data_IF_617489547689
#
_entry.id   IF_617489547689
#
_cell.length_a   1.000
_cell.length_b   1.000
_cell.length_c   1.000
_cell.angle_alpha   90.00
_cell.angle_beta   90.00
_cell.angle_gamma   90.00
#
_symmetry.space_group_name_H-M   'P 1'
#
loop_
_entity.id
_entity.type
_entity.pdbx_description
1 polymer ?
#
# COMPACT_ATOMS: atom_id res chain seq x y z
N UNK A 1 13.09 8.95 -13.38
CA UNK A 1 12.64 7.33 -13.06
C UNK A 1 11.71 7.42 -12.46
N UNK A 2 10.50 6.20 -12.72
CA UNK A 2 9.60 5.98 -12.01
C UNK A 2 9.74 4.82 -11.26
N UNK A 3 9.35 5.36 -9.44
CA UNK A 3 8.74 4.49 -8.07
C UNK A 3 7.54 3.69 -8.26
N UNK A 4 7.56 2.21 -8.66
CA UNK A 4 6.53 1.40 -8.49
C UNK A 4 6.00 0.69 -6.98
N UNK A 5 4.67 1.11 -6.42
CA UNK A 5 4.31 0.87 -5.36
C UNK A 5 3.47 0.03 -5.09
N UNK A 6 3.15 -1.31 -5.01
CA UNK A 6 2.61 -2.45 -4.73
C UNK A 6 1.53 -2.62 -3.31
N UNK A 7 0.39 -3.15 -3.35
CA UNK A 7 0.07 -3.77 -2.43
C UNK A 7 -0.97 -4.98 -2.43
N UNK A 8 -0.92 -5.90 -2.02
CA UNK A 8 -2.06 -7.15 -2.30
C UNK A 8 -3.19 -7.21 -0.85
N UNK A 9 -4.05 -7.61 -1.05
CA UNK A 9 -5.41 -7.60 -0.87
C UNK A 9 -6.18 -8.85 -0.64
N UNK A 10 -6.27 -9.36 0.40
CA UNK A 10 -6.33 -10.80 0.65
C UNK A 10 -8.13 -10.82 1.81
N UNK A 11 -9.10 -11.17 1.02
CA UNK A 11 -10.00 -11.15 1.81
C UNK A 11 -11.67 -11.64 0.92
N UNK A 12 -11.92 -12.57 1.66
CA UNK A 12 -13.28 -13.67 1.23
C UNK A 12 -14.46 -12.26 0.73
N UNK A 13 -14.85 -12.62 -0.69
CA UNK A 13 -16.03 -11.85 -1.48
C UNK A 13 -17.46 -12.60 -2.04
N UNK A 14 -18.43 -12.77 -1.67
CA UNK A 14 -19.47 -13.17 -1.64
C UNK A 14 -19.78 -12.52 -2.97
N UNK A 15 -20.56 -13.50 -3.88
CA UNK A 15 -20.23 -13.46 -5.26
C UNK A 15 -21.61 -12.01 -5.20
N UNK A 16 -21.54 -11.50 -6.49
CA UNK A 16 -22.44 -10.35 -6.91
C UNK A 16 -21.69 -10.16 -8.59
N UNK A 17 -22.93 -9.52 -9.49
CA UNK A 17 -23.41 -9.79 -10.81
C UNK A 17 -22.17 -8.83 -11.74
N UNK A 18 -21.85 -9.39 -12.83
CA UNK A 18 -21.18 -9.18 -14.02
C UNK A 18 -20.16 -8.07 -14.04
N UNK A 19 -19.36 -7.63 -14.53
CA UNK A 19 -18.23 -6.28 -14.59
C UNK A 19 -18.63 -5.51 -15.23
N UNK A 20 -19.80 -5.26 -16.49
CA UNK A 20 -19.53 -4.99 -17.64
C UNK A 20 -20.53 -3.58 -17.41
N UNK A 21 -20.97 -2.77 -16.62
CA UNK A 21 -21.70 -1.62 -16.36
C UNK A 21 -21.88 -0.63 -15.51
N UNK A 22 -20.77 -1.44 -14.01
CA UNK A 22 -20.70 -0.47 -12.66
C UNK A 22 -20.35 1.01 -12.50
N UNK A 23 -19.15 0.67 -13.34
CA UNK A 23 -18.43 1.46 -13.38
C UNK A 23 -18.66 3.14 -13.77
N UNK A 24 -19.42 2.87 -14.88
CA UNK A 24 -20.26 3.99 -15.59
C UNK A 24 -21.23 5.02 -15.20
N UNK A 25 -21.76 4.64 -14.16
CA UNK A 25 -22.99 5.22 -13.53
C UNK A 25 -23.06 5.01 -11.73
N UNK A 26 -21.39 4.25 -11.25
CA UNK A 26 -22.09 4.14 -9.82
C UNK A 26 -21.01 5.52 -9.28
N UNK A 27 -21.54 6.40 -8.38
CA UNK A 27 -20.70 7.45 -7.53
C UNK A 27 -20.95 6.72 -6.42
N UNK A 28 -19.24 7.60 -5.64
CA UNK A 28 -18.33 7.16 -4.33
C UNK A 28 -18.30 7.63 -3.71
N UNK A 29 -19.34 7.94 -2.13
CA UNK A 29 -19.66 8.66 -1.44
C UNK A 29 -18.47 8.55 -0.27
N UNK A 30 -17.82 9.58 -0.04
CA UNK A 30 -16.87 9.96 1.34
C UNK A 30 -17.28 10.69 2.35
N UNK A 31 -16.80 10.62 3.37
CA UNK A 31 -17.19 12.00 4.39
C UNK A 31 -15.91 13.67 3.93
N UNK A 32 -15.07 13.62 3.14
CA UNK A 32 -14.44 14.54 2.37
C UNK A 32 -14.85 15.06 0.73
N UNK A 33 -15.23 13.57 -0.12
CA UNK A 33 -14.72 13.77 -1.15
C UNK A 33 -16.12 13.09 -1.94
N UNK A 34 -16.48 13.19 -3.09
CA UNK A 34 -17.57 12.37 -3.63
C UNK A 34 -16.64 12.45 -5.11
N UNK A 35 -16.77 10.26 -5.38
CA UNK A 35 -16.03 10.27 -6.92
C UNK A 35 -17.31 9.75 -7.56
N UNK A 36 -17.16 10.32 -8.89
CA UNK A 36 -18.11 10.75 -9.98
C UNK A 36 -17.25 10.21 -10.91
N UNK A 37 -17.96 9.12 -11.56
CA UNK A 37 -17.55 9.02 -13.27
C UNK A 37 -17.16 9.93 -13.90
N UNK A 38 -15.85 9.85 -14.99
CA UNK A 38 -15.88 10.95 -15.92
C UNK A 38 -16.69 10.82 -17.50
N UNK A 39 -17.02 12.20 -17.43
CA UNK A 39 -18.05 12.31 -18.60
C UNK A 39 -17.56 13.46 -19.15
N UNK A 40 -18.36 13.60 -20.41
CA UNK A 40 -18.00 14.79 -21.36
C UNK A 40 -18.25 16.65 -20.49
N UNK A 41 -19.25 16.44 -19.88
CA UNK A 41 -19.44 17.94 -18.97
C UNK A 41 -18.23 18.42 -18.25
N UNK A 42 -17.14 17.02 -17.87
CA UNK A 42 -15.86 17.40 -16.69
C UNK A 42 -14.93 17.59 -17.79
N UNK A 43 -14.64 17.87 -18.98
CA UNK A 43 -13.59 17.66 -20.15
C UNK A 43 -13.19 19.00 -19.80
N UNK A 44 -13.75 19.87 -19.72
CA UNK A 44 -13.59 21.77 -20.40
C UNK A 44 -12.53 22.14 -19.00
N UNK A 45 -13.05 21.96 -17.74
CA UNK A 45 -12.46 22.19 -16.55
C UNK A 45 -11.02 20.84 -16.28
N UNK A 46 -11.46 19.99 -16.90
CA UNK A 46 -9.70 19.21 -16.76
C UNK A 46 -8.72 19.53 -18.19
N UNK A 47 -9.57 19.75 -18.79
CA UNK A 47 -8.81 20.12 -20.15
C UNK A 47 -7.93 21.63 -19.25
N UNK A 48 -8.45 22.22 -18.76
CA UNK A 48 -7.76 23.69 -18.18
C UNK A 48 -6.85 23.10 -17.17
N UNK A 49 -6.94 21.94 -16.39
CA UNK A 49 -6.14 21.52 -15.91
C UNK A 49 -4.48 21.10 -16.31
N UNK A 50 -5.09 20.44 -17.27
CA UNK A 50 -4.06 19.48 -18.25
C UNK A 50 -3.09 21.10 -19.12
N UNK A 51 -3.39 22.18 -19.11
CA UNK A 51 -2.60 23.40 -19.56
C UNK A 51 -1.29 23.54 -18.72
N UNK A 52 -1.34 23.05 -17.29
CA UNK A 52 -0.38 23.69 -15.93
C UNK A 52 0.92 22.39 -16.47
N UNK A 53 2.14 23.07 -16.34
CA UNK A 53 3.45 22.44 -16.57
C UNK A 53 3.68 21.28 -15.47
N UNK A 54 3.09 22.47 -13.98
CA UNK A 54 3.39 21.27 -12.98
C UNK A 54 2.98 20.22 -13.25
N UNK A 55 1.32 19.95 -13.62
CA UNK A 55 0.80 18.76 -13.45
C UNK A 55 0.85 17.76 -14.35
N UNK A 56 1.43 18.08 -15.68
CA UNK A 56 2.13 17.68 -16.90
C UNK A 56 3.59 16.81 -16.06
N UNK A 57 4.25 17.65 -15.57
CA UNK A 57 5.38 16.60 -14.77
C UNK A 57 4.77 16.07 -13.93
N UNK A 58 4.22 16.32 -13.16
CA UNK A 58 4.04 15.53 -12.00
C UNK A 58 2.55 14.03 -12.45
N UNK A 59 2.01 14.06 -13.54
CA UNK A 59 1.10 13.50 -14.23
C UNK A 59 1.84 12.47 -15.60
N UNK A 60 3.45 12.83 -15.32
CA UNK A 60 4.24 12.31 -16.75
C UNK A 60 3.05 12.76 -17.99
N UNK A 61 2.26 13.37 -18.52
CA UNK A 61 1.60 14.00 -19.40
C UNK A 61 1.61 14.40 -20.34
N UNK A 62 1.33 14.39 -21.80
CA UNK A 62 1.94 15.46 -22.67
C UNK A 62 0.37 16.05 -22.61
N UNK A 63 0.50 17.46 -23.43
CA UNK A 63 -0.39 18.56 -23.45
C UNK A 63 -1.02 18.14 -24.75
N UNK A 64 -2.49 18.44 -24.66
CA UNK A 64 -3.38 17.63 -25.43
C UNK A 64 -4.17 18.84 -26.10
N UNK A 65 -4.97 19.45 -26.88
CA UNK A 65 -6.36 20.15 -27.56
C UNK A 65 -7.50 19.24 -27.01
N UNK A 66 -8.42 20.59 -26.82
CA UNK A 66 -9.50 20.58 -26.19
C UNK A 66 -10.06 19.00 -27.19
N UNK A 67 -9.95 19.09 -28.22
CA UNK A 67 -10.45 18.05 -29.41
C UNK A 67 -10.06 16.78 -29.09
N UNK A 68 -8.59 16.56 -29.10
CA UNK A 68 -8.37 15.02 -28.84
C UNK A 68 -8.52 15.13 -26.86
N UNK A 69 -8.64 15.56 -26.13
CA UNK A 69 -9.30 15.51 -24.81
C UNK A 69 -10.57 15.34 -24.85
N UNK A 70 -11.23 15.80 -25.58
CA UNK A 70 -12.88 15.22 -25.80
C UNK A 70 -12.68 13.88 -25.93
N UNK A 71 -12.37 13.44 -27.31
CA UNK A 71 -11.59 12.04 -28.08
C UNK A 71 -11.22 11.07 -27.16
N UNK A 72 -10.27 11.72 -26.13
CA UNK A 72 -9.73 10.89 -25.21
C UNK A 72 -10.81 10.54 -24.00
N UNK A 73 -11.67 11.41 -23.53
CA UNK A 73 -12.20 11.03 -22.75
C UNK A 73 -13.25 9.77 -23.05
N UNK A 74 -13.80 10.08 -24.19
CA UNK A 74 -14.57 9.10 -25.02
C UNK A 74 -13.87 7.54 -24.78
N UNK A 75 -12.55 7.44 -25.61
CA UNK A 75 -11.81 6.18 -25.33
C UNK A 75 -11.38 5.73 -23.98
N UNK A 76 -11.49 6.42 -22.77
CA UNK A 76 -11.46 6.07 -21.62
C UNK A 76 -12.63 5.75 -20.76
N UNK A 77 -13.23 6.47 -21.03
CA UNK A 77 -14.91 6.31 -20.26
C UNK A 77 -15.33 4.89 -21.23
N UNK A 78 -14.85 4.83 -22.18
CA UNK A 78 -15.86 2.84 -22.94
C UNK A 78 -14.83 2.40 -22.65
N UNK A 79 -13.65 2.42 -22.34
CA UNK A 79 -12.41 0.90 -22.43
C UNK A 79 -12.73 0.11 -21.34
N UNK A 80 -13.53 -1.24 -21.32
CA UNK A 80 -13.26 -2.05 -20.38
C UNK A 80 -12.32 -2.65 -19.05
N UNK A 81 -10.49 -1.76 -19.47
CA UNK A 81 -9.45 -1.74 -18.92
C UNK A 81 -9.42 -1.25 -17.96
N UNK A 82 -10.41 0.13 -18.43
CA UNK A 82 -10.46 1.66 -17.25
C UNK A 82 -11.32 1.97 -16.30
N UNK A 83 -11.08 2.21 -15.34
CA UNK A 83 -12.33 3.03 -14.55
C UNK A 83 -11.59 4.84 -14.29
N UNK A 84 -12.02 5.77 -14.70
CA UNK A 84 -11.94 7.26 -14.34
C UNK A 84 -13.09 7.55 -13.73
N UNK A 85 -12.45 8.25 -12.85
CA UNK A 85 -13.61 9.18 -11.55
C UNK A 85 -12.98 10.60 -11.29
N UNK A 86 -14.08 11.88 -11.65
CA UNK A 86 -13.51 13.02 -11.02
C UNK A 86 -13.17 12.58 -9.76
N UNK A 87 -12.61 13.62 -9.21
CA UNK A 87 -12.73 13.43 -7.52
C UNK A 87 -13.53 15.14 -7.22
N UNK A 88 -14.64 15.35 -6.67
CA UNK A 88 -14.97 16.33 -6.40
C UNK A 88 -14.38 16.34 -4.62
N UNK A 89 -14.26 17.65 -4.31
CA UNK A 89 -13.98 17.89 -3.31
C UNK A 89 -14.80 18.49 -2.09
N UNK A 90 -16.05 18.03 -2.46
CA UNK A 90 -17.47 18.38 -1.44
C UNK A 90 -18.39 16.76 -1.62
N UNK A 91 -19.48 16.51 -0.99
CA UNK A 91 -20.05 15.45 -0.77
C UNK A 91 -21.43 16.21 -0.64
N UNK A 92 -21.68 17.72 -1.53
CA UNK A 92 -23.24 17.90 -1.33
C UNK A 92 -23.42 18.57 -2.85
N UNK A 93 -22.76 18.87 -3.17
CA UNK A 93 -23.06 19.26 -4.98
C UNK A 93 -21.85 18.92 -6.39
N UNK A 94 -22.13 18.88 -7.21
CA UNK A 94 -21.25 18.35 -8.15
C UNK A 94 -20.52 19.51 -9.32
N UNK A 95 -20.95 20.56 -8.97
CA UNK A 95 -20.56 21.97 -9.54
C UNK A 95 -18.66 21.97 -10.45
N UNK A 96 -18.68 22.41 -11.08
CA UNK A 96 -17.13 22.87 -12.10
C UNK A 96 -16.25 23.24 -10.77
N UNK A 97 -16.75 24.55 -10.42
CA UNK A 97 -15.90 24.52 -9.27
C UNK A 97 -15.46 23.55 -8.08
N UNK A 98 -15.99 22.73 -7.72
CA UNK A 98 -15.65 21.61 -6.71
C UNK A 98 -14.86 20.13 -6.75
N UNK A 99 -14.76 20.26 -8.80
CA UNK A 99 -13.75 19.79 -9.03
C UNK A 99 -12.66 19.53 -8.68
N UNK A 100 -11.92 18.36 -7.90
CA UNK A 100 -10.29 18.87 -7.51
C UNK A 100 -8.95 17.82 -7.87
N UNK A 101 -9.96 16.71 -9.06
CA UNK A 101 -9.13 16.26 -9.78
C UNK A 101 -9.31 15.43 -10.15
N UNK A 102 -8.92 13.59 -10.22
CA UNK A 102 -9.42 12.52 -10.41
C UNK A 102 -8.61 11.69 -9.82
N UNK A 103 -9.01 10.41 -9.81
CA UNK A 103 -8.66 8.75 -9.56
C UNK A 103 -9.00 7.92 -10.68
N UNK A 104 -8.01 7.03 -10.71
CA UNK A 104 -7.75 6.32 -11.86
C UNK A 104 -7.71 4.84 -11.80
N UNK A 105 -8.02 4.06 -12.34
CA UNK A 105 -7.72 1.94 -12.48
C UNK A 105 -7.58 1.84 -13.89
N UNK A 106 -6.57 1.28 -14.09
CA UNK A 106 -6.00 0.28 -14.95
C UNK A 106 -5.71 -0.96 -14.52
N UNK A 107 -6.44 -1.92 -16.07
CA UNK A 107 -6.05 -3.50 -15.67
C UNK A 107 -5.34 -3.68 -16.95
N UNK A 108 -4.07 -3.35 -16.81
CA UNK A 108 -2.77 -3.69 -17.28
C UNK A 108 -2.10 -4.63 -17.61
N UNK A 109 -2.82 -6.20 -16.99
CA UNK A 109 -2.19 -7.23 -16.91
C UNK A 109 -3.68 -8.14 -17.39
N UNK A 110 -3.23 -8.87 -18.33
CA UNK A 110 -4.31 -9.75 -19.54
C UNK A 110 -4.31 -11.12 -18.48
N UNK A 111 -3.31 -11.64 -17.58
CA UNK A 111 -3.29 -12.57 -16.94
C UNK A 111 -3.43 -12.67 -16.18
N UNK A 112 -3.14 -11.60 -15.08
CA UNK A 112 -3.94 -11.26 -13.76
C UNK A 112 -4.53 -10.34 -13.88
N UNK A 113 -6.42 -10.63 -13.76
CA UNK A 113 -7.29 -9.80 -13.92
C UNK A 113 -7.51 -8.87 -12.25
N UNK A 114 -6.91 -9.27 -10.93
CA UNK A 114 -6.55 -9.20 -10.32
C UNK A 114 -5.91 -7.72 -9.40
N UNK A 115 -4.60 -7.96 -10.63
CA UNK A 115 -4.01 -6.73 -10.28
C UNK A 115 -4.01 -5.92 -11.34
N UNK A 116 -4.17 -4.23 -10.41
CA UNK A 116 -4.51 -2.82 -11.12
C UNK A 116 -3.81 -1.95 -10.42
N UNK A 117 -3.16 -1.27 -11.72
CA UNK A 117 -2.69 0.36 -11.12
C UNK A 117 -3.19 1.28 -10.82
N UNK A 118 -3.07 2.21 -9.75
CA UNK A 118 -3.87 3.24 -9.25
C UNK A 118 -3.50 4.74 -9.61
N UNK A 119 -3.95 5.31 -10.30
CA UNK A 119 -3.54 6.68 -10.18
C UNK A 119 -4.17 7.52 -9.77
N UNK A 120 -3.88 8.96 -8.71
CA UNK A 120 -4.17 10.41 -7.97
C UNK A 120 -3.59 11.20 -8.56
N UNK A 121 -4.45 12.63 -9.13
CA UNK A 121 -4.27 14.01 -9.48
C UNK A 121 -4.93 14.61 -8.51
N UNK A 122 -4.87 15.35 -7.61
CA UNK A 122 -5.48 16.39 -6.62
C UNK A 122 -4.81 17.78 -7.42
N UNK A 123 -5.47 18.22 -8.97
CA UNK A 123 -5.19 19.50 -9.50
C UNK A 123 -5.78 20.45 -9.15
N UNK A 124 -6.39 20.77 -8.40
CA UNK A 124 -6.51 22.15 -7.46
C UNK A 124 -5.79 22.53 -6.20
N UNK A 125 -4.85 23.07 -6.42
CA UNK A 125 -3.66 23.91 -5.05
C UNK A 125 -4.67 23.63 -3.86
N UNK A 126 -5.83 24.42 -3.95
CA UNK A 126 -6.63 24.43 -2.91
C UNK A 126 -7.31 23.37 -1.54
N UNK A 127 -7.15 22.57 -2.50
CA UNK A 127 -7.47 21.08 -1.90
C UNK A 127 -6.22 19.90 -1.59
N UNK A 128 -5.19 20.18 -2.05
CA UNK A 128 -3.85 19.76 -1.59
C UNK A 128 -3.31 19.74 -0.03
N UNK A 129 -3.16 18.71 0.72
CA UNK A 129 -2.70 18.87 1.98
C UNK A 129 -3.78 18.56 2.97
N UNK A 130 -5.32 18.40 2.39
CA UNK A 130 -6.46 18.66 3.23
C UNK A 130 -7.11 17.13 3.52
N UNK A 131 -6.41 16.11 2.61
CA UNK A 131 -6.82 14.79 2.86
C UNK A 131 -7.99 14.09 1.85
N UNK A 132 -7.86 14.98 0.77
CA UNK A 132 -8.66 14.93 -0.66
C UNK A 132 -8.44 13.59 -1.25
N UNK A 133 -6.89 13.91 -1.14
CA UNK A 133 -6.42 12.59 -2.50
C UNK A 133 -6.11 11.11 -1.76
N UNK A 134 -6.37 11.18 -0.14
CA UNK A 134 -6.07 10.69 0.15
C UNK A 134 -7.47 9.89 1.02
N UNK A 135 -8.32 10.10 0.95
CA UNK A 135 -9.78 9.37 0.77
C UNK A 135 -10.20 9.12 -0.64
N UNK A 136 -10.13 10.30 -1.27
CA UNK A 136 -10.41 9.15 -2.88
C UNK A 136 -9.38 8.08 -3.80
N UNK A 137 -8.28 7.80 -3.27
CA UNK A 137 -7.49 6.30 -3.25
C UNK A 137 -8.50 5.43 -2.66
N UNK A 138 -8.74 5.63 -0.81
CA UNK A 138 -9.60 4.70 -0.28
C UNK A 138 -10.59 4.55 -0.73
N UNK A 139 -11.36 5.08 -1.17
CA UNK A 139 -12.57 5.04 -1.89
C UNK A 139 -12.42 4.21 -3.45
N UNK A 140 -11.43 4.55 -3.90
CA UNK A 140 -11.62 3.77 -5.53
C UNK A 140 -10.97 2.39 -4.86
N UNK A 141 -10.09 2.15 -3.87
CA UNK A 141 -9.63 0.66 -3.56
C UNK A 141 -10.60 -0.09 -3.20
N UNK A 142 -11.10 0.41 -2.35
CA UNK A 142 -12.81 0.09 -1.46
C UNK A 142 -13.43 -0.87 -2.67
N UNK A 143 -13.82 0.14 -3.73
CA UNK A 143 -14.71 0.08 -5.09
C UNK A 143 -14.24 -1.25 -5.93
N UNK A 144 -13.10 -1.33 -5.96
CA UNK A 144 -12.12 -2.18 -6.69
C UNK A 144 -12.30 -3.59 -5.95
N UNK A 145 -11.93 -3.09 -4.92
CA UNK A 145 -12.07 -4.69 -4.07
C UNK A 145 -13.21 -5.08 -4.14
N UNK A 146 -14.01 -4.84 -3.99
CA UNK A 146 -15.72 -5.20 -3.13
C UNK A 146 -16.58 -5.24 -4.86
N UNK A 147 -16.12 -4.44 -5.69
CA UNK A 147 -16.85 -4.71 -6.86
C UNK A 147 -16.34 -4.96 -8.30
N UNK A 148 -14.47 -4.62 -8.61
CA UNK A 148 -14.09 -5.03 -9.45
C UNK A 148 -13.29 -6.62 -9.10
N UNK A 149 -13.51 -7.43 -7.86
CA UNK A 149 -12.37 -8.14 -7.72
C UNK A 149 -10.89 -7.91 -7.79
N UNK A 150 -10.48 -6.59 -7.40
CA UNK A 150 -9.08 -6.67 -7.29
C UNK A 150 -8.00 -6.96 -6.19
N UNK A 151 -6.91 -7.50 -5.95
CA UNK A 151 -6.44 -7.90 -5.11
C UNK A 151 -4.97 -7.77 -5.15
N UNK A 152 -4.91 -7.01 -6.14
CA UNK A 152 -3.06 -6.20 -6.29
C UNK A 152 -3.17 -4.91 -7.07
N UNK A 153 -2.65 -3.83 -5.68
CA UNK A 153 -2.93 -2.23 -6.16
C UNK A 153 -1.24 -2.15 -6.84
N UNK A 154 -1.44 -1.30 -7.41
CA UNK A 154 0.24 -0.75 -7.62
C UNK A 154 0.26 0.68 -8.65
N UNK A 155 1.33 1.72 -8.30
CA UNK A 155 1.52 2.84 -8.83
C UNK A 155 2.49 3.23 -9.40
N UNK A 156 2.69 4.26 -10.31
CA UNK A 156 3.50 4.76 -11.30
C UNK A 156 3.75 6.06 -10.64
N UNK A 157 4.83 6.47 -9.70
CA UNK A 157 5.08 7.64 -9.52
C UNK A 157 6.53 8.63 -9.92
N UNK A 158 6.41 9.78 -10.39
CA UNK A 158 8.02 10.25 -10.11
C UNK A 158 8.44 10.29 -8.92
N UNK A 159 9.90 10.11 -9.03
CA UNK A 159 10.75 10.01 -7.64
C UNK A 159 11.02 11.72 -7.51
N UNK A 160 10.33 12.48 -8.13
CA UNK A 160 10.39 13.93 -7.85
C UNK A 160 9.32 14.62 -7.32
N UNK A 161 8.14 13.45 -7.35
CA UNK A 161 6.57 13.83 -6.66
C UNK A 161 6.52 12.76 -5.41
N UNK A 162 7.52 14.26 -4.32
CA UNK A 162 7.31 13.75 -3.09
C UNK A 162 5.77 13.79 -2.60
N UNK A 163 4.60 14.35 -2.97
CA UNK A 163 3.34 14.35 -2.44
C UNK A 163 3.04 13.12 -2.51
N UNK A 164 3.02 12.72 -3.66
CA UNK A 164 2.75 11.36 -3.80
C UNK A 164 3.21 10.02 -3.65
N UNK A 165 4.49 9.58 -3.84
CA UNK A 165 5.40 9.31 -2.64
C UNK A 165 5.00 9.55 -1.13
N UNK A 166 4.60 10.24 -0.60
CA UNK A 166 4.07 10.24 1.12
C UNK A 166 3.07 9.85 1.00
N UNK A 167 2.22 10.11 -0.04
CA UNK A 167 0.56 9.40 0.22
C UNK A 167 0.68 8.02 0.05
N UNK A 168 1.16 7.56 -0.37
CA UNK A 168 1.56 5.82 -0.96
C UNK A 168 2.25 5.46 0.67
N UNK A 169 3.56 6.14 0.62
CA UNK A 169 4.21 5.31 1.99
C UNK A 169 3.31 5.24 3.21
N UNK A 170 2.40 6.23 3.41
CA UNK A 170 1.75 6.40 4.73
C UNK A 170 0.67 5.30 4.48
N UNK A 171 0.48 4.40 3.66
CA UNK A 171 -0.62 3.62 3.10
C UNK A 171 -0.03 1.76 3.11
N UNK A 172 1.31 1.95 4.04
CA UNK A 172 1.96 0.71 3.59
C UNK A 172 2.25 -0.12 2.35
N UNK A 173 2.11 0.99 1.27
CA UNK A 173 2.25 0.73 -0.07
C UNK A 173 4.10 0.18 -0.35
N UNK A 174 4.40 -0.96 -0.75
CA UNK A 174 6.02 -1.12 -0.92
C UNK A 174 6.66 -0.52 -2.06
N UNK A 175 7.66 0.61 -1.62
CA UNK A 175 8.43 1.00 -2.54
C UNK A 175 9.39 0.13 -3.76
N UNK A 176 9.06 -0.10 -4.98
CA UNK A 176 10.01 -0.72 -5.45
C UNK A 176 10.72 0.20 -6.80
N UNK A 177 11.54 0.14 -6.90
CA UNK A 177 12.27 0.88 -8.05
C UNK A 177 12.01 0.28 -9.09
N UNK A 178 11.71 0.61 -10.15
CA UNK A 178 12.30 0.15 -11.69
C UNK A 178 13.73 0.33 -12.02
N UNK A 179 14.09 -0.85 -12.20
CA UNK A 179 15.84 -1.04 -12.82
C UNK A 179 14.49 -0.76 -14.37
N UNK A 180 15.58 0.20 -15.05
CA UNK A 180 14.76 0.38 -16.64
C UNK A 180 14.99 -0.85 -17.23
N UNK A 181 13.85 -0.86 -18.25
CA UNK A 181 13.64 -1.69 -19.39
C UNK A 181 13.82 -3.29 -19.52
N UNK A 182 12.98 -3.68 -20.67
CA UNK A 182 12.61 -5.17 -20.86
C UNK A 182 14.06 -5.95 -21.63
N UNK A 183 14.61 -7.01 -20.75
CA UNK A 183 15.24 -7.73 -21.83
C UNK A 183 15.32 -9.12 -20.71
N UNK A 184 15.22 -10.38 -21.30
CA UNK A 184 15.78 -12.01 -20.76
C UNK A 184 15.96 -11.76 -20.13
N UNK A 185 15.76 -13.08 -19.03
CA UNK A 185 16.70 -13.69 -17.61
C UNK A 185 18.11 -13.46 -17.60
N UNK A 186 18.90 -13.23 -16.53
CA UNK A 186 20.27 -12.83 -16.46
C UNK A 186 20.85 -14.72 -16.03
N UNK A 187 21.84 -14.68 -16.87
CA UNK A 187 23.07 -15.89 -16.77
C UNK A 187 22.75 -16.58 -15.60
N UNK A 188 22.74 -17.24 -14.93
CA UNK A 188 22.92 -17.94 -13.80
C UNK A 188 23.80 -17.65 -13.06
N UNK A 189 25.18 -18.17 -13.99
CA UNK A 189 26.83 -17.81 -13.58
C UNK A 189 27.12 -16.95 -13.81
N UNK A 190 26.60 -15.67 -14.12
CA UNK A 190 27.15 -14.19 -13.41
C UNK A 190 26.89 -13.75 -12.34
N UNK A 191 25.71 -14.12 -12.26
CA UNK A 191 24.97 -13.49 -10.54
C UNK A 191 25.37 -14.48 -9.45
N UNK A 192 25.97 -15.62 -9.65
CA UNK A 192 27.10 -16.61 -8.30
C UNK A 192 28.57 -16.11 -8.68
N UNK A 193 28.94 -15.34 -9.63
CA UNK A 193 30.38 -14.31 -9.76
C UNK A 193 30.35 -13.52 -8.88
N UNK A 194 29.55 -12.89 -8.86
CA UNK A 194 29.06 -11.53 -8.14
C UNK A 194 29.16 -11.46 -6.86
N UNK A 195 28.16 -12.74 -6.54
CA UNK A 195 27.90 -12.65 -5.33
C UNK A 195 28.99 -13.26 -4.35
N UNK A 196 29.86 -14.32 -5.18
CA UNK A 196 31.17 -14.43 -3.96
C UNK A 196 32.14 -13.24 -4.16
N UNK A 197 31.83 -12.43 -5.12
CA UNK A 197 33.17 -11.10 -5.00
C UNK A 197 32.58 -10.47 -4.26
N UNK A 198 31.55 -10.16 -3.42
CA UNK A 198 30.66 -9.20 -2.16
C UNK A 198 31.25 -9.89 -0.74
N UNK A 199 31.02 -11.44 -1.03
CA UNK A 199 31.55 -12.40 0.08
C UNK A 199 32.75 -12.53 0.51
N UNK A 200 33.77 -12.37 -0.04
CA UNK A 200 34.79 -11.97 -0.40
C UNK A 200 35.34 -10.72 0.37
N UNK A 201 34.58 -9.09 0.24
CA UNK A 201 34.94 -8.14 0.63
C UNK A 201 34.86 -7.66 2.22
N UNK A 202 34.09 -8.66 2.68
CA UNK A 202 33.03 -8.36 4.28
C UNK A 202 34.59 -8.88 5.45
N UNK A 203 35.47 -9.44 5.14
CA UNK A 203 36.32 -9.88 6.00
C UNK A 203 37.08 -9.13 7.18
N UNK A 204 37.27 -7.11 6.72
CA UNK A 204 37.54 -6.56 7.49
C UNK A 204 36.76 -5.24 8.01
N UNK A 205 36.54 -5.05 8.49
CA UNK A 205 36.31 -4.16 9.54
C UNK A 205 35.25 -3.98 10.67
N UNK A 206 35.24 -3.85 11.78
CA UNK A 206 34.90 -3.18 12.67
C UNK A 206 33.67 -3.95 13.56
N UNK A 207 33.61 -4.43 14.92
CA UNK A 207 32.88 -4.86 16.08
C UNK A 207 32.01 -3.77 16.82
N UNK A 208 30.81 -4.05 15.68
CA UNK A 208 29.49 -4.03 16.07
C UNK A 208 28.19 -4.86 16.50
N UNK A 209 28.42 -5.66 17.50
CA UNK A 209 27.68 -7.33 17.32
C UNK A 209 26.02 -7.33 17.05
N UNK A 210 25.73 -7.93 16.25
CA UNK A 210 24.70 -8.88 16.13
C UNK A 210 23.26 -8.78 16.92
N UNK A 211 23.14 -7.61 17.31
CA UNK A 211 22.08 -7.65 18.15
C UNK A 211 20.42 -7.14 17.76
N UNK A 212 20.37 -6.58 16.74
CA UNK A 212 19.58 -6.02 15.89
C UNK A 212 19.04 -7.25 14.93
N UNK A 213 19.71 -8.34 14.45
CA UNK A 213 18.99 -9.39 13.77
C UNK A 213 18.18 -10.32 14.51
N UNK A 214 18.94 -10.52 16.45
CA UNK A 214 17.93 -11.52 16.92
C UNK A 214 16.83 -11.09 17.69
N UNK A 215 16.77 -9.69 17.67
CA UNK A 215 15.52 -8.80 18.08
C UNK A 215 14.47 -8.70 16.69
N UNK A 216 15.05 -8.56 15.74
CA UNK A 216 13.99 -9.15 14.85
C UNK A 216 13.44 -10.19 14.11
N UNK A 217 14.52 -11.02 14.68
CA UNK A 217 13.84 -12.97 14.29
C UNK A 217 12.71 -13.09 15.96
N UNK A 218 13.05 -11.92 16.82
CA UNK A 218 12.67 -12.64 18.49
C UNK A 218 10.87 -11.76 17.70
N UNK A 219 10.65 -10.86 17.00
CA UNK A 219 9.83 -9.97 16.96
C UNK A 219 9.04 -10.76 15.48
N UNK A 220 9.56 -11.65 14.48
CA UNK A 220 8.83 -12.25 13.67
C UNK A 220 8.24 -13.78 14.10
N UNK A 221 9.10 -13.98 15.29
CA UNK A 221 8.96 -15.23 16.01
C UNK A 221 7.51 -14.80 16.88
N UNK A 222 7.71 -13.49 17.22
CA UNK A 222 6.19 -13.38 18.44
C UNK A 222 4.98 -13.27 17.78
N UNK A 223 5.34 -12.70 16.23
CA UNK A 223 4.07 -12.65 15.32
C UNK A 223 3.64 -13.76 14.69
N UNK A 224 4.52 -14.86 14.97
CA UNK A 224 3.88 -16.11 14.23
C UNK A 224 3.12 -17.21 15.41
N UNK A 225 2.82 -16.61 16.67
CA UNK A 225 2.85 -17.03 18.13
C UNK A 225 1.48 -16.64 17.66
N UNK A 226 0.68 -15.47 17.20
CA UNK A 226 -0.87 -14.67 17.22
C UNK A 226 -0.87 -14.85 15.78
N UNK A 227 -0.87 -15.47 14.90
CA UNK A 227 -1.11 -15.32 13.00
C UNK A 227 -0.62 -16.73 12.96
N UNK A 228 -1.59 -17.07 11.49
CA UNK A 228 -1.50 -18.34 10.73
C UNK A 228 -2.43 -17.92 9.12
N UNK A 229 -1.38 -18.08 8.16
CA UNK A 229 -2.21 -18.08 7.13
C UNK A 229 -2.55 -19.65 6.65
N UNK A 230 -4.04 -19.41 6.06
CA UNK A 230 -4.88 -20.16 5.48
C UNK A 230 -4.09 -21.36 4.44
N UNK A 231 -4.05 -22.90 4.93
CA UNK A 231 -3.30 -23.54 3.82
C UNK A 231 -4.08 -24.26 2.86
N UNK A 232 -5.29 -24.45 3.88
CA UNK A 232 -6.39 -25.11 3.23
C UNK A 232 -7.71 -24.27 3.54
N UNK A 233 -8.44 -24.64 1.96
CA UNK A 233 -9.89 -23.62 2.02
C UNK A 233 -10.91 -24.10 3.33
N UNK A 234 -10.23 -25.13 3.97
CA UNK A 234 -11.30 -25.14 5.26
C UNK A 234 -10.65 -24.44 6.71
N UNK A 235 -9.26 -23.91 6.78
CA UNK A 235 -8.44 -23.12 7.73
C UNK A 235 -9.04 -21.93 7.98
N UNK A 236 -9.29 -21.98 9.07
CA UNK A 236 -9.24 -20.10 9.53
C UNK A 236 -7.82 -19.28 9.73
N UNK A 237 -7.89 -18.31 8.92
CA UNK A 237 -6.50 -17.34 9.06
C UNK A 237 -6.56 -16.77 10.41
N UNK A 238 -5.47 -16.05 10.53
CA UNK A 238 -5.48 -15.45 11.76
C UNK A 238 -4.09 -14.38 11.34
N UNK A 239 -4.90 -12.95 11.94
CA UNK A 239 -3.92 -12.44 12.06
C UNK A 239 -4.72 -11.33 12.67
N UNK A 240 -3.20 -10.25 13.29
CA UNK A 240 -3.03 -9.62 14.01
C UNK A 240 -3.33 -8.21 13.71
N UNK A 241 -3.73 -7.13 14.39
CA UNK A 241 -4.20 -5.53 14.09
C UNK A 241 -2.65 -5.11 14.69
N UNK A 242 -2.59 -4.37 13.84
CA UNK A 242 -1.11 -3.69 14.12
C UNK A 242 -1.11 -2.60 15.69
N UNK A 243 -2.18 -2.25 16.41
CA UNK A 243 -2.20 -1.48 17.62
C UNK A 243 -2.27 -2.44 18.71
N UNK A 244 -2.64 -3.90 18.60
CA UNK A 244 -2.37 -5.09 18.94
C UNK A 244 -1.15 -5.45 19.12
N UNK A 245 -0.63 -5.34 18.07
CA UNK A 245 0.74 -6.29 18.20
C UNK A 245 1.91 -4.66 18.45
N UNK A 246 1.59 -4.03 18.89
CA UNK A 246 2.18 -2.79 19.26
C UNK A 246 2.22 -2.94 20.82
N UNK A 247 1.18 -3.18 20.94
CA UNK A 247 0.84 -3.56 22.71
C UNK A 247 2.13 -4.72 23.01
N UNK A 248 1.66 -5.98 21.76
CA UNK A 248 2.65 -7.50 22.34
C UNK A 248 4.01 -7.05 22.51
N UNK A 249 4.36 -6.28 21.54
CA UNK A 249 5.99 -5.60 21.34
C UNK A 249 6.52 -5.11 22.48
N UNK A 250 5.63 -4.01 23.25
CA UNK A 250 5.65 -3.19 24.48
C UNK A 250 5.93 -4.45 25.33
N UNK A 251 5.23 -5.54 25.68
CA UNK A 251 5.32 -6.19 26.41
C UNK A 251 6.67 -6.82 26.68
N UNK A 252 7.04 -7.00 25.07
CA UNK A 252 8.02 -8.16 25.02
C UNK A 252 9.34 -7.44 25.92
N UNK A 253 9.42 -5.74 24.91
CA UNK A 253 10.58 -4.58 25.82
C UNK A 253 10.17 -4.99 27.47
N UNK A 254 9.51 -4.64 28.10
CA UNK A 254 9.20 -4.54 29.65
C UNK A 254 9.94 -5.92 30.12
N UNK A 255 9.54 -7.28 29.45
CA UNK A 255 9.86 -8.57 29.68
C UNK A 255 11.31 -8.52 29.46
N UNK A 256 12.35 -7.53 29.21
CA UNK A 256 13.87 -8.10 28.27
C UNK A 256 13.79 -8.69 27.30
N UNK A 257 12.21 -9.30 26.81
CA UNK A 257 12.81 -10.50 25.47
C UNK A 257 13.03 -9.80 24.48
N UNK A 258 13.14 -8.48 23.91
CA UNK A 258 13.53 -7.92 23.00
C UNK A 258 14.40 -6.06 23.68
N UNK A 259 15.55 -5.69 22.84
CA UNK A 259 16.09 -4.63 23.58
C UNK A 259 15.96 -3.31 22.67
N UNK A 260 14.49 -3.24 22.38
CA UNK A 260 13.96 -1.55 21.70
C UNK A 260 13.79 -0.74 22.88
N UNK A 261 14.19 0.25 22.75
CA UNK A 261 14.27 1.62 22.87
C UNK A 261 11.81 1.93 22.91
N UNK A 262 11.61 2.55 23.60
CA UNK A 262 10.15 3.05 23.58
C UNK A 262 10.10 3.96 23.92
N UNK A 263 9.18 5.26 23.53
CA UNK A 263 8.82 6.80 23.96
C UNK A 263 6.78 6.74 24.08
N UNK A 264 6.50 7.51 24.68
CA UNK A 264 4.99 8.17 24.40
C UNK A 264 4.73 8.65 23.31
N UNK A 265 3.95 7.96 22.31
CA UNK A 265 3.29 8.40 21.18
C UNK A 265 1.93 8.08 21.03
N UNK A 266 1.13 8.96 20.52
CA UNK A 266 -0.24 9.00 20.13
C UNK A 266 -0.71 8.43 18.80
N UNK A 267 -1.67 7.48 19.12
CA UNK A 267 -2.11 6.53 18.18
C UNK A 267 -3.89 6.98 18.15
N UNK A 268 -4.53 6.86 17.18
CA UNK A 268 -5.87 7.15 16.36
C UNK A 268 -6.38 5.84 16.93
N UNK A 269 -7.37 5.43 17.66
CA UNK A 269 -8.00 4.08 17.60
C UNK A 269 -9.35 4.16 18.26
N UNK A 270 -10.34 3.61 17.31
CA UNK A 270 -11.62 4.24 16.69
C UNK A 270 -11.94 5.65 17.37
N UNK A 271 -11.33 6.60 16.39
CA UNK A 271 -11.80 7.93 16.20
C UNK A 271 -11.58 8.76 17.59
N UNK A 272 -10.77 8.02 18.60
CA UNK A 272 -9.96 8.55 20.12
C UNK A 272 -8.67 8.66 20.19
N UNK A 273 -7.93 9.71 19.93
CA UNK A 273 -6.85 9.49 20.49
C UNK A 273 -6.33 8.92 21.79
N UNK A 274 -5.14 8.13 21.59
CA UNK A 274 -4.65 7.29 22.62
C UNK A 274 -3.18 7.27 22.50
N UNK A 275 -2.41 7.60 24.14
CA UNK A 275 -1.26 7.02 24.10
C UNK A 275 -0.83 6.00 24.42
N UNK A 276 0.76 5.44 23.70
CA UNK A 276 0.65 4.22 23.95
C UNK A 276 2.01 4.23 23.93
N UNK A 277 2.95 3.51 24.87
CA UNK A 277 4.52 3.23 24.72
C UNK A 277 4.84 2.51 23.37
N UNK A 278 5.37 3.23 22.21
CA UNK A 278 5.93 2.75 20.91
C UNK A 278 7.25 2.88 20.89
N UNK A 279 7.71 1.71 20.15
CA UNK A 279 9.38 1.38 19.79
C UNK A 279 9.23 2.10 18.44
N UNK A 280 10.45 3.17 18.16
CA UNK A 280 10.69 3.33 16.69
C UNK A 280 11.45 2.09 16.00
N UNK A 281 12.26 1.62 16.45
CA UNK A 281 12.96 -0.22 15.88
C UNK A 281 12.45 -1.09 15.56
N UNK A 282 11.12 -1.30 16.50
CA UNK A 282 10.44 -2.04 16.24
C UNK A 282 9.31 -2.07 15.43
N UNK A 283 9.28 -1.10 15.13
CA UNK A 283 8.10 -0.62 14.07
C UNK A 283 8.86 -0.05 12.53
N UNK A 284 10.48 -0.24 12.40
CA UNK A 284 11.44 -0.22 11.22
C UNK A 284 11.22 -1.63 11.07
N UNK A 285 11.35 -2.81 12.05
CA UNK A 285 12.23 -3.75 11.99
C UNK A 285 10.42 -4.55 11.41
N UNK A 286 9.00 -4.08 12.27
CA UNK A 286 7.99 -4.39 11.05
C UNK A 286 8.10 -4.22 9.96
N UNK A 287 8.23 -3.13 9.37
CA UNK A 287 8.47 -2.93 7.92
C UNK A 287 9.26 -3.22 7.20
N UNK A 288 10.49 -3.84 7.93
CA UNK A 288 11.54 -4.95 7.29
C UNK A 288 11.31 -5.70 6.84
N UNK A 289 10.61 -6.64 8.19
CA UNK A 289 9.86 -7.93 7.69
C UNK A 289 8.96 -8.32 6.91
N UNK A 290 8.32 -7.05 6.33
CA UNK A 290 7.38 -6.59 5.47
C UNK A 290 7.80 -7.36 4.21
N UNK A 291 8.59 -5.89 3.91
CA UNK A 291 9.90 -5.80 2.88
C UNK A 291 10.05 -6.80 2.29
N UNK A 292 10.72 -7.59 3.02
CA UNK A 292 11.73 -9.26 3.23
C UNK A 292 10.52 -9.73 2.60
N UNK A 293 9.27 -9.74 2.42
CA UNK A 293 8.11 -10.47 2.54
C UNK A 293 8.21 -11.84 3.69
N UNK A 294 8.54 -11.39 4.78
CA UNK A 294 8.83 -12.57 5.91
C UNK A 294 7.48 -12.32 6.69
N UNK A 295 6.44 -11.03 6.27
CA UNK A 295 4.98 -10.82 7.01
C UNK A 295 4.18 -10.86 5.56
N UNK A 296 3.23 -10.50 6.05
CA UNK A 296 1.73 -10.34 4.96
C UNK A 296 1.03 -9.31 5.86
N UNK A 297 0.87 -8.50 4.98
CA UNK A 297 -0.12 -7.26 5.52
C UNK A 297 -1.24 -7.21 4.65
N UNK A 298 -2.10 -6.50 5.46
CA UNK A 298 -3.87 -6.72 5.50
C UNK A 298 -4.03 -5.07 6.01
N UNK A 299 -4.90 -4.32 5.12
CA UNK A 299 -5.91 -3.08 5.49
C UNK A 299 -7.40 -3.79 5.30
N UNK A 300 -7.55 -3.38 6.44
CA UNK A 300 -9.29 -3.60 6.77
C UNK A 300 -9.78 -2.66 7.08
N UNK A 301 -11.14 -1.99 6.76
CA UNK A 301 -12.00 -0.65 7.35
C UNK A 301 -12.57 -1.49 8.53
N UNK A 302 -12.43 -0.39 9.75
CA UNK A 302 -13.11 -0.29 11.03
C UNK A 302 -14.64 0.21 10.82
N UNK A 303 -15.24 -0.23 11.77
CA UNK A 303 -16.59 0.03 11.63
C UNK A 303 -16.82 1.56 12.07
N UNK A 304 -15.93 2.52 11.85
CA UNK A 304 -15.96 4.08 11.45
C UNK A 304 -15.07 4.23 9.96
N UNK A 305 -14.88 2.98 9.19
CA UNK A 305 -14.24 3.48 8.01
C UNK A 305 -12.52 3.61 8.20
N UNK A 306 -12.32 3.82 9.03
CA UNK A 306 -10.70 4.16 9.37
C UNK A 306 -9.86 2.99 8.96
N UNK A 307 -8.87 3.01 8.31
CA UNK A 307 -8.17 1.72 7.88
C UNK A 307 -7.40 1.48 8.68
N UNK A 308 -7.12 0.19 9.20
CA UNK A 308 -6.53 -0.49 10.21
C UNK A 308 -5.50 -1.30 9.71
N UNK A 309 -4.62 -1.38 9.71
CA UNK A 309 -3.32 -2.57 9.55
C UNK A 309 -3.30 -3.65 9.80
N UNK A 310 -3.28 -5.05 9.66
CA UNK A 310 -3.26 -6.22 10.49
C UNK A 310 -1.61 -6.95 9.65
N UNK A 311 -1.23 -7.42 10.46
CA UNK A 311 -0.03 -8.32 9.73
C UNK A 311 -0.39 -10.08 10.08
N UNK A 312 0.20 -10.65 9.31
CA UNK A 312 0.16 -12.23 9.56
C UNK A 312 1.29 -12.61 8.58
N UNK A 313 2.01 -13.95 9.44
CA UNK A 313 3.29 -14.26 9.24
C UNK A 313 3.09 -15.33 8.08
N UNK A 314 4.29 -14.66 6.59
CA UNK A 314 4.31 -15.65 5.57
C UNK A 314 4.88 -17.08 5.39
N UNK A 315 4.22 -17.78 4.06
CA UNK A 315 5.25 -18.51 3.95
C UNK A 315 6.61 -18.91 4.67
N UNK A 316 6.93 -17.85 3.67
CA UNK A 316 8.48 -17.26 3.79
C UNK A 316 9.23 -17.26 5.40
N UNK A 317 8.52 -16.64 6.01
CA UNK A 317 8.42 -16.13 7.25
C UNK A 317 8.27 -17.56 8.52
N UNK A 318 7.48 -18.10 8.28
CA UNK A 318 7.33 -19.68 8.61
C UNK A 318 8.57 -20.09 8.60
N UNK A 319 9.39 -20.43 7.20
CA UNK A 319 10.58 -21.11 7.30
C UNK A 319 11.96 -20.98 8.03
N UNK A 320 11.64 -19.72 8.23
CA UNK A 320 12.62 -18.62 8.75
C UNK A 320 12.55 -19.73 10.41
N UNK A 321 11.31 -18.77 10.99
CA UNK A 321 10.92 -19.02 12.19
C UNK A 321 11.09 -20.67 12.69
N UNK A 322 11.08 -21.53 11.56
CA UNK A 322 11.42 -23.10 11.39
C UNK A 322 12.67 -23.17 11.52
N UNK A 323 13.73 -22.65 11.23
CA UNK A 323 15.05 -22.65 11.27
C UNK A 323 16.16 -21.41 12.36
N UNK A 324 14.86 -20.80 13.27
CA UNK A 324 15.06 -20.29 14.39
C UNK A 324 15.92 -20.43 15.42
N UNK A 325 17.02 -20.60 16.53
CA UNK A 325 17.57 -21.24 17.20
C UNK A 325 16.41 -21.17 18.36
N UNK A 326 16.63 -21.72 19.48
CA UNK A 326 15.86 -21.51 20.89
C UNK A 326 16.66 -20.42 21.67
N UNK A 327 17.75 -19.73 21.29
CA UNK A 327 18.09 -18.83 21.87
C UNK A 327 17.28 -17.40 21.50
N UNK A 328 16.75 -17.26 20.21
CA UNK A 328 15.70 -16.40 19.53
C UNK A 328 14.37 -16.68 20.05
N UNK A 329 14.06 -17.78 19.97
CA UNK A 329 12.63 -17.99 20.76
C UNK A 329 12.32 -18.22 21.93
N UNK A 330 13.26 -18.67 22.85
CA UNK A 330 13.25 -18.99 24.49
C UNK A 330 12.82 -17.33 25.08
N UNK A 331 13.24 -16.14 24.94
CA UNK A 331 12.78 -15.16 25.99
C UNK A 331 11.36 -14.88 25.27
N UNK A 332 10.96 -14.47 23.97
CA UNK A 332 9.66 -14.52 23.77
C UNK A 332 8.79 -15.25 23.77
N UNK A 333 8.87 -16.63 24.10
CA UNK A 333 8.19 -17.67 24.43
C UNK A 333 8.07 -18.18 25.66
N UNK A 334 8.83 -17.72 26.56
CA UNK A 334 8.83 -17.29 28.35
C UNK A 334 7.77 -16.24 28.36
N UNK A 335 8.09 -14.88 27.90
CA UNK A 335 7.04 -13.93 28.02
C UNK A 335 5.90 -14.54 27.57
N UNK A 336 4.88 -15.11 27.14
CA UNK A 336 4.02 -15.71 26.74
C UNK A 336 3.21 -16.69 27.10
N UNK A 337 3.86 -17.58 27.89
CA UNK A 337 3.90 -19.00 28.80
C UNK A 337 3.10 -18.77 30.17
#
# INVERSE_FOLDING_TARGET
MLALIRITYQGGIARAPSRSNMRLDVKIQGDLVRLVPYAAHHVHKYHDWMKDPFLLEMTASEPLSLEEEQQMQVTWREDPTKATFIVFATTDTETEDEMAGDVNLFFNDDEDTANCEIDIMVAEARYRGKGVGREAVLLMMSYAVTHLHVHRFYCKINETNEPSLGLFRKYDFLLLKAAGAPTEAPDEEAAKAELAAVEAQDEDDDDESDTNEEDTNRLLYLISLYTKPAILSTDKEEWIRKPALLVLLYEAIVSQAVDYDYAPASELIENKRKYFNISQEGKSDLDFLREEELLNGLKLASKSYQPVTCYQISEKGQELVAKLGKADKSPIHDMVT
#
